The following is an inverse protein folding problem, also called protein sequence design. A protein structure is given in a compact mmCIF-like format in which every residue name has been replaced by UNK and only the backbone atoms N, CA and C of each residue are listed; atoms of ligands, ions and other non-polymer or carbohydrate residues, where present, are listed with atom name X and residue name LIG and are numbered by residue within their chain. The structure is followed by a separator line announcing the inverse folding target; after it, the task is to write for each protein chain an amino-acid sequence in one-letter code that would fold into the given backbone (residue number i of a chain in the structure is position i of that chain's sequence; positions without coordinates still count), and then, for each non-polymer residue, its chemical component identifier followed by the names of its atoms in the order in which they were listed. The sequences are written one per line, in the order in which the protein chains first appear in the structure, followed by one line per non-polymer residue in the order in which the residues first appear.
data_IF_167872372391
#
_entry.id   IF_167872372391
#
_cell.length_a   1.000
_cell.length_b   1.000
_cell.length_c   1.000
_cell.angle_alpha   90.00
_cell.angle_beta   90.00
_cell.angle_gamma   90.00
#
_symmetry.space_group_name_H-M   'P 1'
#
loop_
_entity.id
_entity.type
_entity.pdbx_description
1 polymer ?
#
# COMPACT_ATOMS: atom_id res chain seq x y z
N UNK A 1 9.66 14.38 4.59
CA UNK A 1 8.86 13.65 4.78
C UNK A 1 9.33 12.18 4.16
N UNK A 2 8.74 10.71 4.92
CA UNK A 2 8.87 9.78 4.30
C UNK A 2 7.97 9.62 3.56
N UNK A 3 7.82 9.19 2.03
CA UNK A 3 6.99 8.90 1.33
C UNK A 3 7.26 7.80 1.02
N UNK A 4 5.52 6.97 0.30
CA UNK A 4 5.28 5.35 0.70
C UNK A 4 6.67 4.30 -0.45
N UNK A 5 7.26 3.59 0.32
CA UNK A 5 8.31 2.58 -0.30
C UNK A 5 7.68 1.59 -1.69
N UNK A 6 7.22 2.37 -2.60
CA UNK A 6 6.08 1.24 -3.53
C UNK A 6 6.82 0.07 -3.21
N UNK A 7 8.03 0.07 -3.96
CA UNK A 7 9.10 -0.56 -4.59
C UNK A 7 9.28 -1.76 -3.37
N UNK A 8 9.47 -1.53 -2.24
CA UNK A 8 9.66 -2.32 -1.22
C UNK A 8 8.15 -2.91 -0.74
N UNK A 9 7.52 -2.38 -0.76
CA UNK A 9 6.14 -2.72 -0.84
C UNK A 9 5.70 -3.96 -1.84
N UNK A 10 6.58 -3.87 -2.67
CA UNK A 10 5.75 -4.66 -3.84
C UNK A 10 7.01 -5.67 -3.65
N UNK A 11 8.17 -5.74 -3.27
CA UNK A 11 8.85 -6.68 -2.89
C UNK A 11 8.09 -7.68 -2.04
N UNK A 12 7.76 -6.79 -1.16
CA UNK A 12 7.10 -7.53 0.32
C UNK A 12 5.89 -8.43 -0.28
N UNK A 13 5.11 -8.13 -1.07
CA UNK A 13 3.52 -8.70 -1.40
C UNK A 13 4.59 -9.80 -2.30
N UNK A 14 5.08 -9.94 -2.96
CA UNK A 14 5.84 -10.68 -3.86
C UNK A 14 6.64 -11.94 -3.00
N UNK A 15 7.07 -11.41 -2.08
CA UNK A 15 7.70 -12.77 -0.83
C UNK A 15 6.64 -13.72 -0.18
N UNK A 16 5.17 -12.98 0.15
CA UNK A 16 4.36 -13.45 0.58
C UNK A 16 3.35 -14.03 -0.58
N UNK A 17 3.74 -14.06 -1.71
CA UNK A 17 2.55 -14.49 -2.87
C UNK A 17 1.66 -13.64 -2.83
N UNK A 18 1.34 -12.87 -2.19
CA UNK A 18 0.07 -11.68 -2.76
C UNK A 18 0.62 -11.24 -3.58
N UNK A 19 -0.52 -11.24 -4.71
CA UNK A 19 -0.11 -10.14 -5.80
C UNK A 19 -1.10 -8.87 -5.63
N UNK A 20 -1.14 -7.98 -6.20
CA UNK A 20 -1.48 -6.35 -6.31
C UNK A 20 -3.15 -6.83 -6.63
N UNK A 21 -3.58 -7.67 -6.99
CA UNK A 21 -4.96 -7.93 -7.60
C UNK A 21 -5.70 -8.59 -5.98
N UNK A 22 -4.96 -9.12 -5.34
CA UNK A 22 -5.85 -9.63 -3.88
C UNK A 22 -5.49 -8.62 -3.22
N UNK A 23 -4.43 -7.78 -3.37
CA UNK A 23 -4.74 -6.38 -2.45
C UNK A 23 -5.90 -5.62 -3.13
N UNK A 24 -6.50 -5.54 -4.68
CA UNK A 24 -6.99 -4.80 -4.65
C UNK A 24 -8.44 -5.22 -4.24
N UNK A 25 -8.49 -6.51 -4.35
CA UNK A 25 -9.81 -7.46 -4.53
C UNK A 25 -10.35 -7.03 -2.44
N UNK A 26 -9.53 -7.21 -1.97
CA UNK A 26 -9.26 -7.52 -0.30
C UNK A 26 -9.99 -5.58 0.33
N UNK A 27 -8.95 -4.67 -0.08
CA UNK A 27 -9.37 -3.43 0.21
C UNK A 27 -10.36 -2.84 -0.40
N UNK A 28 -11.25 -3.44 -1.47
CA UNK A 28 -12.89 -3.07 -2.24
C UNK A 28 -12.13 -2.25 -3.68
N UNK A 29 -11.04 -2.38 -3.99
CA UNK A 29 -10.64 -1.01 -5.18
C UNK A 29 -9.87 -1.61 -6.13
N UNK A 30 -9.99 -0.44 -7.20
CA UNK A 30 -9.35 -1.01 -8.57
C UNK A 30 -7.62 -1.46 -8.67
N UNK A 31 -7.18 -2.42 -9.33
CA UNK A 31 -6.11 -2.67 -9.31
C UNK A 31 -4.95 -1.19 -9.82
N UNK A 32 -5.86 -0.48 -10.53
CA UNK A 32 -5.24 0.74 -11.19
C UNK A 32 -4.89 1.26 -9.69
N UNK A 33 -6.01 1.95 -8.97
CA UNK A 33 -5.77 2.65 -7.33
C UNK A 33 -4.31 1.99 -6.76
N UNK A 34 -4.51 0.58 -6.96
CA UNK A 34 -3.25 0.12 -6.10
C UNK A 34 -2.01 0.61 -6.34
N UNK A 35 -2.02 0.32 -7.80
CA UNK A 35 -0.55 0.92 -8.14
C UNK A 35 -0.95 2.64 -8.28
N UNK A 36 -1.15 3.81 -8.18
CA UNK A 36 -1.04 4.91 -8.57
C UNK A 36 -0.73 5.21 -6.82
N UNK A 37 -1.57 4.29 -6.06
CA UNK A 37 -1.10 4.75 -4.02
C UNK A 37 0.36 4.27 -4.30
N UNK A 38 0.67 2.89 -4.80
CA UNK A 38 2.33 2.56 -4.40
C UNK A 38 3.14 3.49 -5.16
N UNK A 39 2.80 3.84 -6.49
CA UNK A 39 3.61 5.78 -6.86
C UNK A 39 3.63 6.54 -6.11
N UNK A 40 2.44 6.65 -5.01
CA UNK A 40 2.78 7.82 -4.06
C UNK A 40 1.90 9.16 -4.63
N UNK A 41 1.38 8.86 -5.64
CA UNK A 41 0.43 9.05 -6.44
C UNK A 41 -1.13 10.13 -5.87
N UNK A 42 -1.39 8.69 -4.85
CA UNK A 42 -3.12 9.07 -3.79
C UNK A 42 -3.13 8.46 -2.77
N UNK A 43 -3.60 9.18 -1.93
CA UNK A 43 -3.72 8.69 -0.57
C UNK A 43 -4.54 7.67 -0.91
N UNK A 44 -4.40 6.30 -0.33
CA UNK A 44 -5.31 5.10 -0.26
C UNK A 44 -5.45 4.94 1.23
N UNK A 45 -6.29 5.24 2.22
CA UNK A 45 -6.21 5.16 3.39
C UNK A 45 -6.79 3.36 3.35
N UNK A 46 -7.64 2.57 2.58
CA UNK A 46 -8.02 1.68 2.64
C UNK A 46 -7.01 0.69 2.26
N UNK A 47 -5.77 1.45 0.86
CA UNK A 47 -4.88 -0.17 1.20
C UNK A 47 -4.03 0.34 1.85
N UNK A 48 -3.15 1.34 2.40
CA UNK A 48 -2.65 1.43 3.60
C UNK A 48 -2.60 0.59 4.22
N UNK A 49 -4.70 0.44 5.23
CA UNK A 49 -5.10 0.29 6.18
C UNK A 49 -5.19 -1.43 5.83
N UNK A 50 -5.33 -1.77 4.88
CA UNK A 50 -4.86 -3.06 4.36
C UNK A 50 -3.47 -3.83 4.56
N UNK A 51 -2.60 -3.50 4.15
CA UNK A 51 -0.65 -3.47 3.97
C UNK A 51 -0.97 -3.72 5.95
N UNK A 52 -1.26 -2.87 6.75
CA UNK A 52 -1.14 -2.82 8.10
C UNK A 52 -1.94 -4.25 8.62
N UNK A 53 -3.06 -4.16 8.42
CA UNK A 53 -4.04 -5.47 8.78
C UNK A 53 -2.93 -6.82 8.23
N UNK A 54 -2.64 -6.90 7.70
CA UNK A 54 -1.75 -8.25 6.93
C UNK A 54 -0.13 -8.23 7.22
N UNK A 55 -0.15 -7.24 8.04
CA UNK A 55 1.64 -6.65 8.61
C UNK A 55 2.50 -6.73 7.77
N UNK A 56 2.29 -6.02 7.09
CA UNK A 56 2.98 -4.79 5.76
C UNK A 56 4.07 -4.12 6.95
N UNK A 57 5.07 -3.99 6.88
CA UNK A 57 6.30 -2.94 8.04
C UNK A 57 5.65 -1.41 7.53
N UNK A 58 5.24 -0.70 8.75
CA UNK A 58 5.12 0.86 8.48
C UNK A 58 6.33 1.67 8.38
N UNK A 59 7.60 1.42 8.23
CA UNK A 59 8.40 1.96 7.49
C UNK A 59 8.45 2.19 5.65
N UNK A 60 7.53 0.85 5.30
CA UNK A 60 7.43 0.73 4.11
C UNK A 60 6.27 1.80 3.77
N UNK A 61 5.31 2.25 4.68
CA UNK A 61 4.11 3.10 4.47
C UNK A 61 3.96 4.09 4.37
N UNK A 62 5.52 4.33 4.90
CA UNK A 62 5.78 5.83 5.45
C UNK A 62 4.82 6.80 6.28
N UNK A 63 4.81 7.72 7.06
CA UNK A 63 4.30 8.47 7.84
C UNK A 63 2.99 8.83 7.26
N UNK A 64 2.10 8.55 7.94
CA UNK A 64 0.11 9.43 8.01
C UNK A 64 0.51 10.94 7.80
N UNK A 65 0.07 11.32 6.84
CA UNK A 65 0.13 12.53 7.01
C UNK A 65 -1.14 12.88 7.68
N UNK A 66 -1.40 13.46 8.78
CA UNK A 66 -2.20 13.55 9.68
C UNK A 66 -2.58 15.26 8.81
N UNK A 67 -3.66 15.43 8.16
CA UNK A 67 -4.45 16.84 7.59
C UNK A 67 -4.44 17.62 8.91
N UNK A 68 -3.61 18.49 8.73
CA UNK A 68 -3.78 19.60 9.85
C UNK A 68 -4.99 20.29 9.18
#
# INVERSE_FOLDING_TARGET
MAAIQGRKIKAWLVLRGITMIDVAHAAGVDRSYVSHCLAGTRRANVVRNYLEQIGCPVEYLGKRKEAA
#
